data_IF_748102520055
#
_entry.id   IF_748102520055
#
_cell.length_a   1.000
_cell.length_b   1.000
_cell.length_c   1.000
_cell.angle_alpha   90.00
_cell.angle_beta   90.00
_cell.angle_gamma   90.00
#
_symmetry.space_group_name_H-M   'P 1'
#
loop_
_entity.id
_entity.type
_entity.pdbx_description
1 polymer ?
#
# COMPACT_ATOMS: atom_id res chain seq x y z
N UNK A 1 -19.08 41.46 -4.58
CA UNK A 1 -17.90 41.26 -4.95
C UNK A 1 -16.95 40.26 -4.47
N UNK A 2 -16.49 39.66 -3.15
CA UNK A 2 -15.96 38.85 -2.23
C UNK A 2 -16.09 37.17 -3.09
N UNK A 3 -17.63 36.69 -3.60
CA UNK A 3 -17.80 35.61 -4.10
C UNK A 3 -17.25 35.87 -5.41
N UNK A 4 -17.00 36.38 -6.44
CA UNK A 4 -16.50 36.40 -7.95
C UNK A 4 -15.13 36.30 -7.61
N UNK A 5 -13.98 36.62 -7.06
CA UNK A 5 -12.86 36.44 -6.51
C UNK A 5 -12.68 35.14 -6.55
N UNK A 6 -13.16 34.44 -5.07
CA UNK A 6 -12.82 33.53 -4.94
C UNK A 6 -13.27 32.24 -6.15
N UNK A 7 -14.41 32.38 -6.58
CA UNK A 7 -14.55 31.52 -7.71
C UNK A 7 -13.30 31.21 -9.25
N UNK A 8 -12.93 32.71 -9.23
CA UNK A 8 -11.87 32.79 -10.00
C UNK A 8 -10.25 31.88 -9.90
N UNK A 9 -9.96 31.87 -8.50
CA UNK A 9 -9.06 31.32 -7.44
C UNK A 9 -9.26 29.58 -7.37
N UNK A 10 -10.42 29.40 -7.71
CA UNK A 10 -10.88 27.79 -7.76
C UNK A 10 -10.71 27.25 -8.95
N UNK A 11 -11.46 28.05 -9.88
CA UNK A 11 -10.94 27.54 -11.25
C UNK A 11 -9.68 27.28 -11.95
N UNK A 12 -8.64 28.07 -11.39
CA UNK A 12 -6.81 27.83 -11.17
C UNK A 12 -6.50 26.84 -10.82
N UNK A 13 -7.24 26.45 -9.63
CA UNK A 13 -6.60 25.37 -9.32
C UNK A 13 -7.04 23.81 -10.07
N UNK A 14 -7.81 24.10 -10.59
CA UNK A 14 -8.23 22.83 -11.94
C UNK A 14 -7.71 22.55 -12.84
N UNK A 15 -7.28 23.70 -13.12
CA UNK A 15 -6.36 23.91 -14.30
C UNK A 15 -4.85 22.93 -14.17
N UNK A 16 -4.56 21.76 -14.08
CA UNK A 16 -3.77 20.78 -14.02
C UNK A 16 -3.08 21.43 -15.72
N UNK A 17 -2.25 21.24 -15.73
CA UNK A 17 -1.62 21.48 -17.25
C UNK A 17 -1.29 20.19 -17.66
N UNK A 18 -2.57 20.36 -18.89
CA UNK A 18 -2.02 18.72 -19.61
C UNK A 18 -0.59 18.30 -19.90
N UNK A 19 0.09 17.60 -18.98
CA UNK A 19 1.28 16.99 -19.03
C UNK A 19 1.91 16.65 -18.05
N UNK A 20 1.69 16.78 -16.60
CA UNK A 20 1.59 16.03 -15.76
C UNK A 20 0.93 15.02 -15.04
N UNK A 21 1.70 13.80 -15.21
CA UNK A 21 1.30 12.17 -15.29
C UNK A 21 2.08 12.24 -14.11
N UNK A 22 1.01 12.48 -12.75
CA UNK A 22 1.26 11.74 -11.59
C UNK A 22 1.53 10.51 -11.45
N UNK A 23 3.05 9.50 -11.30
CA UNK A 23 3.30 8.47 -11.13
C UNK A 23 2.44 7.86 -9.94
N UNK A 24 1.57 6.38 -10.45
CA UNK A 24 1.55 5.93 -9.53
C UNK A 24 1.87 5.16 -8.60
N UNK A 25 1.58 5.72 -7.21
CA UNK A 25 2.42 5.13 -6.16
C UNK A 25 2.60 3.27 -5.82
N UNK A 26 3.62 3.30 -5.45
CA UNK A 26 4.01 1.37 -5.65
C UNK A 26 4.30 1.20 -4.47
N UNK A 27 3.36 0.01 -4.58
CA UNK A 27 3.20 -0.46 -3.17
C UNK A 27 3.44 -2.22 -3.05
N UNK A 28 4.03 -2.05 -2.27
CA UNK A 28 4.65 -3.83 -1.50
C UNK A 28 3.93 -3.82 -0.39
N UNK A 29 2.97 -4.79 -1.06
CA UNK A 29 1.99 -5.65 0.12
C UNK A 29 2.22 -7.02 0.75
N UNK A 30 2.55 -6.91 2.01
CA UNK A 30 3.05 -7.83 2.67
C UNK A 30 2.07 -8.91 3.75
N UNK A 31 1.75 -9.84 3.57
CA UNK A 31 0.65 -10.58 4.29
C UNK A 31 -1.07 -10.46 3.46
N UNK A 32 -1.45 -11.71 2.98
CA UNK A 32 -2.73 -12.04 2.63
C UNK A 32 -3.66 -12.04 3.35
N UNK A 33 -3.50 -11.92 4.48
CA UNK A 33 -4.76 -12.27 5.88
C UNK A 33 -6.27 -11.63 5.24
N UNK A 34 -7.09 -11.58 6.08
CA UNK A 34 -8.31 -10.43 6.18
C UNK A 34 -7.86 -9.06 5.74
N UNK A 35 -6.96 -8.65 6.65
CA UNK A 35 -6.37 -6.86 6.54
C UNK A 35 -6.20 -6.96 4.85
N UNK A 36 -4.91 -7.61 4.38
CA UNK A 36 -3.73 -7.64 3.10
C UNK A 36 -4.87 -7.84 2.03
N UNK A 37 -5.74 -8.68 2.18
CA UNK A 37 -6.85 -9.12 1.01
C UNK A 37 -7.50 -8.01 0.81
N UNK A 38 -8.42 -7.22 1.74
CA UNK A 38 -8.99 -6.29 1.50
C UNK A 38 -8.58 -4.81 0.98
N UNK A 39 -6.93 -4.61 1.76
CA UNK A 39 -6.22 -3.54 1.07
C UNK A 39 -6.03 -4.04 -0.85
N UNK A 40 -5.77 -5.44 -0.66
CA UNK A 40 -5.35 -5.96 -2.30
C UNK A 40 -6.58 -5.18 -3.37
N UNK A 41 -7.88 -5.75 -2.85
CA UNK A 41 -8.77 -5.57 -3.56
C UNK A 41 -9.58 -3.92 -3.75
N UNK A 42 -9.09 -3.37 -2.76
CA UNK A 42 -9.43 -1.61 -2.88
C UNK A 42 -8.42 -1.02 -3.49
N UNK A 43 -7.16 -1.29 -4.10
CA UNK A 43 -5.92 -1.06 -4.60
C UNK A 43 -6.51 -1.35 -6.08
N UNK A 44 -6.83 -2.56 -6.06
CA UNK A 44 -7.55 -3.11 -7.44
C UNK A 44 -8.13 -1.97 -8.11
N UNK A 45 -9.60 -2.09 -7.30
CA UNK A 45 -10.60 -0.69 -7.52
C UNK A 45 -9.79 0.30 -8.03
N UNK A 46 -8.85 1.25 -7.09
CA UNK A 46 -8.33 2.26 -8.00
C UNK A 46 -7.93 2.13 -8.61
N UNK A 47 -7.14 0.91 -9.53
CA UNK A 47 -6.54 1.01 -11.14
C UNK A 47 -5.42 1.17 -10.27
N UNK A 48 -4.34 0.61 -11.38
CA UNK A 48 -2.65 0.81 -11.21
C UNK A 48 -2.29 2.23 -11.83
N UNK A 49 -2.90 2.96 -12.50
CA UNK A 49 -2.76 4.61 -13.05
C UNK A 49 -2.77 5.23 -11.65
N UNK A 50 -3.12 4.98 -10.62
CA UNK A 50 -3.48 5.23 -8.85
C UNK A 50 -2.45 4.90 -8.16
N UNK A 51 -2.48 3.38 -7.91
CA UNK A 51 -2.07 2.47 -7.12
C UNK A 51 -1.63 1.42 -8.15
N UNK A 52 0.00 1.31 -8.25
CA UNK A 52 0.59 -0.02 -8.49
C UNK A 52 0.98 -1.14 -7.05
N UNK A 53 0.37 -2.24 -7.39
CA UNK A 53 0.90 -3.38 -6.60
C UNK A 53 2.42 -3.80 -7.01
N UNK A 54 3.59 -3.48 -6.67
CA UNK A 54 4.66 -4.45 -7.54
C UNK A 54 5.11 -5.46 -7.27
N UNK A 55 4.67 -6.23 -5.92
CA UNK A 55 4.53 -7.36 -5.74
C UNK A 55 4.10 -7.48 -4.34
N UNK A 56 3.25 -9.14 -4.07
CA UNK A 56 2.61 -9.48 -2.79
C UNK A 56 3.76 -10.34 -2.27
N UNK A 57 3.80 -10.18 -0.94
CA UNK A 57 4.96 -11.14 0.09
C UNK A 57 3.53 -12.12 0.59
N UNK A 58 3.39 -13.13 0.92
CA UNK A 58 2.86 -14.35 1.42
C UNK A 58 3.69 -15.32 1.49
N UNK A 59 3.74 -15.77 3.05
CA UNK A 59 4.50 -16.80 3.20
C UNK A 59 3.93 -18.03 2.99
N UNK A 60 2.42 -18.21 2.90
CA UNK A 60 1.90 -19.54 2.88
C UNK A 60 1.69 -19.55 1.29
N UNK A 61 2.40 -20.61 0.51
CA UNK A 61 2.27 -21.15 -0.80
C UNK A 61 1.02 -21.46 -1.18
N UNK A 62 0.23 -22.00 -0.15
CA UNK A 62 -1.27 -22.35 -0.86
C UNK A 62 -2.39 -21.78 -0.25
N UNK A 63 -1.84 -20.19 0.44
CA UNK A 63 -2.86 -19.41 0.50
C UNK A 63 -3.98 -18.80 -0.31
N UNK A 64 -5.34 -19.47 -0.19
CA UNK A 64 -6.53 -19.25 -1.33
C UNK A 64 -6.34 -18.56 -1.99
N UNK A 65 -6.13 -17.03 -1.51
CA UNK A 65 -6.25 -15.58 -1.81
C UNK A 65 -5.21 -15.98 -3.34
N UNK A 66 -4.03 -16.38 -3.19
CA UNK A 66 -3.76 -16.77 -4.08
C UNK A 66 -4.09 -16.98 -5.42
N UNK A 67 -4.41 -17.99 -5.78
CA UNK A 67 -5.25 -18.90 -6.95
C UNK A 67 -6.36 -17.16 -7.72
N UNK A 68 -6.61 -16.78 -6.64
CA UNK A 68 -7.46 -15.54 -7.53
C UNK A 68 -6.61 -14.50 -8.00
N UNK A 69 -5.11 -14.55 -7.68
CA UNK A 69 -4.27 -13.58 -8.39
C UNK A 69 -3.57 -13.97 -9.45
N UNK A 70 -3.90 -15.51 -10.31
CA UNK A 70 -3.14 -15.49 -11.04
C UNK A 70 -3.96 -15.03 -12.72
N UNK A 71 -5.14 -14.30 -12.31
CA UNK A 71 -4.96 -13.12 -13.62
C UNK A 71 -4.66 -12.22 -13.67
N UNK A 72 -3.86 -11.47 -12.14
CA UNK A 72 -3.62 -10.48 -12.41
C UNK A 72 -1.67 -10.73 -12.44
N UNK A 73 -1.03 -9.93 -13.21
CA UNK A 73 0.42 -10.22 -13.14
C UNK A 73 1.42 -9.76 -12.29
N UNK A 74 1.05 -9.72 -10.77
CA UNK A 74 1.67 -9.42 -9.85
C UNK A 74 2.62 -10.43 -9.30
N UNK A 75 3.74 -9.99 -9.44
CA UNK A 75 4.97 -11.24 -8.38
C UNK A 75 4.57 -11.49 -6.98
N UNK A 76 4.87 -12.73 -7.10
CA UNK A 76 4.04 -13.29 -5.46
C UNK A 76 5.82 -13.89 -4.94
N UNK A 77 5.91 -13.02 -3.68
CA UNK A 77 7.07 -13.69 -2.98
C UNK A 77 6.69 -14.29 -1.33
N UNK A 78 7.66 -15.04 -1.09
CA UNK A 78 7.20 -16.27 0.15
C UNK A 78 7.68 -15.19 1.55
N UNK A 79 9.12 -14.36 1.06
CA UNK A 79 9.61 -13.52 1.83
C UNK A 79 9.97 -12.57 0.99
N UNK A 80 9.69 -11.55 2.12
CA UNK A 80 9.89 -9.92 1.84
C UNK A 80 11.16 -9.79 1.69
N UNK A 81 12.19 -9.97 2.20
CA UNK A 81 13.56 -9.82 1.93
C UNK A 81 14.01 -9.79 0.17
N UNK A 82 13.49 -10.70 -0.49
CA UNK A 82 13.47 -11.17 -1.83
C UNK A 82 13.31 -9.87 -2.51
N UNK A 83 11.26 -9.42 -1.98
CA UNK A 83 11.09 -8.29 -3.05
C UNK A 83 11.60 -7.18 -2.68
N UNK A 84 12.13 -7.06 -1.48
CA UNK A 84 12.99 -5.50 -1.17
C UNK A 84 14.05 -5.74 -1.82
N UNK A 85 14.85 -7.04 -1.71
CA UNK A 85 16.16 -6.77 -2.82
C UNK A 85 15.75 -6.87 -4.29
N UNK A 86 14.78 -7.44 -4.78
CA UNK A 86 14.61 -7.25 -6.34
C UNK A 86 13.99 -5.73 -6.61
N UNK A 87 13.09 -4.77 -5.67
CA UNK A 87 12.50 -3.60 -5.92
C UNK A 87 13.38 -2.71 -5.29
N UNK A 88 13.76 -2.59 -4.49
CA UNK A 88 13.99 -1.55 -3.44
C UNK A 88 14.01 -0.30 -3.35
N UNK A 89 14.42 0.86 -3.58
CA UNK A 89 13.54 1.95 -3.85
C UNK A 89 12.97 2.64 -4.86
N UNK A 90 12.69 1.39 -5.63
CA UNK A 90 11.21 1.87 -6.88
C UNK A 90 10.00 1.30 -5.49
N UNK A 91 9.99 0.87 -4.42
CA UNK A 91 9.21 1.28 -3.28
C UNK A 91 8.39 2.03 -2.96
N UNK A 92 7.69 2.80 -2.91
CA UNK A 92 7.55 3.79 -2.42
C UNK A 92 6.88 3.55 -0.62
N UNK A 93 5.51 2.43 -1.20
CA UNK A 93 4.80 2.35 0.75
C UNK A 93 5.28 0.65 0.55
N UNK A 94 5.42 0.17 2.01
CA UNK A 94 5.75 -1.15 2.78
C UNK A 94 4.49 -0.98 3.61
N UNK A 95 3.19 -1.93 2.82
CA UNK A 95 2.28 -2.17 3.97
C UNK A 95 2.31 -3.54 4.03
N UNK A 96 2.65 -3.63 5.31
CA UNK A 96 2.97 -4.83 6.53
C UNK A 96 1.25 -5.13 7.25
N UNK A 97 0.80 -5.68 6.64
CA UNK A 97 -0.56 -6.57 7.61
C UNK A 97 -0.30 -7.94 8.18
N UNK A 98 0.44 -8.29 8.39
CA UNK A 98 1.42 -9.05 9.34
C UNK A 98 1.04 -9.29 10.62
N UNK A 99 0.98 -7.76 10.65
CA UNK A 99 0.47 -7.73 12.88
C UNK A 99 1.58 -8.70 13.33
N UNK A 100 2.74 -8.82 12.98
CA UNK A 100 3.89 -9.28 13.73
C UNK A 100 5.47 -8.03 13.72
N UNK A 101 5.28 -7.94 15.25
CA UNK A 101 6.16 -6.79 15.02
C UNK A 101 7.62 -7.03 14.77
N UNK A 102 8.16 -7.90 14.80
CA UNK A 102 9.69 -8.71 14.31
C UNK A 102 9.67 -7.91 13.04
N UNK A 103 8.48 -8.24 12.29
CA UNK A 103 8.71 -8.12 10.69
C UNK A 103 8.83 -6.56 10.59
N UNK A 104 8.06 -5.91 11.49
CA UNK A 104 8.57 -4.60 11.02
C UNK A 104 9.96 -3.69 11.56
N UNK A 105 10.07 -4.50 12.39
CA UNK A 105 11.63 -4.32 13.19
C UNK A 105 12.37 -4.37 12.05
N UNK A 106 12.39 -5.67 11.29
CA UNK A 106 13.52 -6.39 10.41
C UNK A 106 13.71 -5.29 9.03
N UNK A 107 12.47 -5.30 8.66
CA UNK A 107 12.00 -4.22 7.20
C UNK A 107 13.07 -2.81 7.75
N UNK A 108 12.76 -2.55 8.86
CA UNK A 108 13.46 -1.20 8.87
C UNK A 108 14.65 -0.99 9.37
N UNK A 109 15.14 -2.33 9.77
CA UNK A 109 16.64 -2.34 9.49
C UNK A 109 16.96 -2.75 8.46
N UNK A 110 16.63 -3.20 7.23
CA UNK A 110 17.14 -3.78 6.26
C UNK A 110 17.09 -2.29 5.05
N UNK A 111 15.90 -1.51 5.41
CA UNK A 111 16.14 -0.04 4.64
C UNK A 111 16.84 1.09 4.78
N UNK A 112 17.27 0.73 6.42
CA UNK A 112 18.59 1.57 6.63
C UNK A 112 19.71 0.97 6.16
N UNK A 113 20.23 -0.11 6.30
CA UNK A 113 21.65 -1.00 6.01
C UNK A 113 21.64 -0.51 4.49
N UNK A 114 20.56 -0.69 3.75
CA UNK A 114 20.59 -0.30 2.56
C UNK A 114 20.84 1.09 1.69
N UNK A 115 20.55 1.80 2.96
CA UNK A 115 20.60 3.51 2.46
C UNK A 115 19.31 3.64 1.84
N UNK A 116 18.02 3.23 1.53
CA UNK A 116 16.84 2.76 1.13
C UNK A 116 16.35 4.28 2.24
N UNK A 117 16.26 5.53 1.76
CA UNK A 117 15.55 6.58 2.59
C UNK A 117 14.26 6.95 1.91
N UNK A 118 13.94 6.49 0.66
CA UNK A 118 12.85 6.92 -0.07
C UNK A 118 11.42 6.27 0.30
N UNK A 119 11.93 4.80 0.81
CA UNK A 119 10.66 3.98 0.69
C UNK A 119 10.05 4.22 2.21
N UNK A 120 9.01 4.19 2.34
CA UNK A 120 8.56 4.24 3.95
C UNK A 120 7.73 2.98 4.18
N UNK A 121 8.25 2.64 5.39
CA UNK A 121 7.18 1.25 5.89
C UNK A 121 5.69 2.28 6.95
N UNK A 122 4.61 1.36 6.36
CA UNK A 122 3.39 2.38 7.08
C UNK A 122 3.34 1.62 7.92
N UNK A 123 3.29 2.73 9.35
CA UNK A 123 2.71 2.22 10.57
C UNK A 123 1.01 1.14 10.65
N UNK A 124 0.51 0.91 11.25
CA UNK A 124 -0.23 0.07 11.07
C UNK A 124 -1.64 0.95 11.45
N UNK A 125 -1.25 1.70 11.97
CA UNK A 125 -2.52 3.10 12.88
C UNK A 125 -2.70 3.75 11.85
N UNK A 126 -1.56 3.89 10.33
CA UNK A 126 -1.56 5.03 9.29
C UNK A 126 -2.06 4.43 8.40
N UNK A 127 -2.58 2.68 8.41
CA UNK A 127 -3.17 1.77 7.29
C UNK A 127 -4.51 1.96 7.65
N UNK A 128 -4.77 2.04 9.10
CA UNK A 128 -6.06 2.28 9.85
C UNK A 128 -6.70 3.59 9.08
N UNK A 129 -6.19 4.44 9.40
CA UNK A 129 -6.39 6.04 9.13
C UNK A 129 -7.11 5.91 7.45
N UNK A 130 -5.74 5.13 6.26
CA UNK A 130 -6.45 5.25 5.26
C UNK A 130 -7.62 4.21 4.50
N UNK A 131 -7.55 3.34 5.48
CA UNK A 131 -9.06 2.25 5.39
C UNK A 131 -10.35 3.37 5.64
N UNK A 132 -10.47 3.90 7.00
CA UNK A 132 -11.37 4.45 6.99
C UNK A 132 -11.94 5.40 6.04
N UNK A 133 -10.61 6.41 5.43
CA UNK A 133 -10.78 7.02 4.51
C UNK A 133 -11.49 6.67 3.14
N UNK A 134 -11.08 5.32 2.82
CA UNK A 134 -11.46 4.43 1.63
C UNK A 134 -12.31 3.90 1.63
N UNK A 135 -13.19 2.90 2.97
CA UNK A 135 -14.29 2.56 3.06
C UNK A 135 -15.21 2.78 4.52
N UNK A 136 -15.23 3.87 4.66
CA UNK A 136 -16.00 4.83 5.57
C UNK A 136 -17.30 4.07 6.03
N UNK A 137 -17.94 3.11 5.20
CA UNK A 137 -19.18 2.82 5.75
C UNK A 137 -18.96 0.99 6.28
N UNK A 138 -17.17 0.53 6.25
CA UNK A 138 -17.11 -0.98 6.43
C UNK A 138 -16.23 -0.86 7.82
N UNK A 139 -16.61 -1.81 8.60
CA UNK A 139 -15.20 -1.95 9.64
C UNK A 139 -14.44 -2.75 9.30
N UNK A 140 -12.80 -2.39 9.56
CA UNK A 140 -11.89 -3.13 9.29
C UNK A 140 -11.76 -4.60 10.77
N UNK A 141 -12.50 -5.62 10.31
CA UNK A 141 -12.33 -6.72 11.15
C UNK A 141 -10.83 -6.99 12.08
N UNK A 142 -10.21 -6.69 12.46
CA UNK A 142 -9.28 -7.16 13.93
C UNK A 142 -9.30 -8.41 13.80
N UNK A 143 -7.99 -8.57 13.70
CA UNK A 143 -7.87 -10.38 14.04
C UNK A 143 -6.95 -9.59 15.52
N UNK A 144 -8.49 -10.46 16.31
CA UNK A 144 -7.52 -9.84 18.30
C UNK A 144 -6.90 -10.83 18.91
N UNK A 145 -6.36 -11.64 17.95
CA UNK A 145 -4.96 -13.17 18.33
C UNK A 145 -3.65 -12.11 18.50
N UNK A 146 -3.70 -11.14 18.69
CA UNK A 146 -2.40 -10.62 18.27
C UNK A 146 -1.86 -9.46 18.66
N UNK A 147 -2.28 -8.70 19.74
CA UNK A 147 -2.40 -7.62 20.51
C UNK A 147 -0.86 -7.25 20.07
N UNK A 148 -0.49 -6.91 19.12
CA UNK A 148 0.96 -6.33 18.98
C UNK A 148 1.03 -5.07 17.93
N UNK A 149 0.69 -4.10 18.69
CA UNK A 149 1.59 -2.58 19.48
C UNK A 149 2.56 -2.63 20.28
#
# INVERSE_FOLDING_TARGET
MLFTEFGKSIGRINQRSEGEIVKPVQVLLIGLGRVGTRFYEKFHLLGEDRVKILAICEIDPGHPVLASLKGDAVPVFQDYKDALSRWGSDIDIILDTTNIPSVKIDIRHILQESGNHHTVLLPLVASYLLWHMAAPDEELVQDHSNPGY
#
